data_IF_906983590651
#
_entry.id   IF_906983590651
#
_cell.length_a   1.000
_cell.length_b   1.000
_cell.length_c   1.000
_cell.angle_alpha   90.00
_cell.angle_beta   90.00
_cell.angle_gamma   90.00
#
_symmetry.space_group_name_H-M   'P 1'
#
loop_
_entity.id
_entity.type
_entity.pdbx_description
1 polymer ?
#
# COMPACT_ATOMS: atom_id res chain seq x y z
N UNK A 1 4.18 63.75 -65.22
CA UNK A 1 4.64 62.27 -65.18
C UNK A 1 4.41 61.80 -63.73
N UNK A 2 3.16 60.99 -63.41
CA UNK A 2 2.91 60.54 -62.22
C UNK A 2 3.33 59.02 -62.48
N UNK A 3 4.23 58.38 -61.59
CA UNK A 3 4.68 57.23 -61.34
C UNK A 3 3.92 56.40 -59.92
N UNK A 4 3.37 55.56 -60.48
CA UNK A 4 2.51 54.60 -59.76
C UNK A 4 3.14 53.46 -59.27
N UNK A 5 3.43 53.24 -57.84
CA UNK A 5 3.82 52.09 -57.10
C UNK A 5 2.88 51.15 -57.19
N UNK A 6 3.78 49.95 -57.73
CA UNK A 6 2.66 48.48 -57.42
C UNK A 6 2.49 48.05 -56.14
N UNK A 7 2.36 47.92 -55.26
CA UNK A 7 2.85 47.11 -54.33
C UNK A 7 2.16 45.47 -54.21
N UNK A 8 2.85 44.55 -54.34
CA UNK A 8 3.02 43.15 -54.34
C UNK A 8 2.57 42.75 -52.73
N UNK A 9 1.04 42.10 -52.69
CA UNK A 9 1.13 41.42 -51.04
C UNK A 9 1.51 40.38 -51.52
N UNK A 10 2.25 39.52 -50.60
CA UNK A 10 2.57 38.18 -50.84
C UNK A 10 1.82 37.92 -49.63
N UNK A 11 0.70 36.98 -50.40
CA UNK A 11 0.00 35.95 -49.80
C UNK A 11 0.69 34.73 -48.99
N UNK A 12 0.90 34.75 -47.51
CA UNK A 12 1.62 33.62 -46.99
C UNK A 12 0.76 32.47 -46.57
N UNK A 13 0.40 31.20 -47.11
CA UNK A 13 -0.27 30.36 -47.40
C UNK A 13 0.73 29.23 -46.09
N UNK A 14 -0.20 29.34 -45.24
CA UNK A 14 0.31 28.42 -44.12
C UNK A 14 0.09 27.11 -43.99
N UNK A 15 0.86 26.21 -44.13
CA UNK A 15 -0.04 25.10 -44.40
C UNK A 15 0.13 24.18 -43.27
N UNK A 16 -1.09 24.16 -42.62
CA UNK A 16 -1.56 23.62 -41.14
C UNK A 16 -1.58 21.85 -41.63
N UNK A 17 -0.56 21.57 -40.45
CA UNK A 17 0.53 20.41 -40.64
C UNK A 17 -0.58 19.56 -39.26
N UNK A 18 -1.45 18.84 -40.24
CA UNK A 18 -2.26 17.77 -39.40
C UNK A 18 -2.11 17.38 -38.01
N UNK A 19 -2.74 17.57 -37.04
CA UNK A 19 -2.50 17.50 -35.47
C UNK A 19 -3.10 16.04 -35.92
N UNK A 20 -2.17 14.92 -35.33
CA UNK A 20 -2.97 13.96 -35.32
C UNK A 20 -3.15 13.46 -33.88
N UNK A 21 -4.48 13.15 -33.69
CA UNK A 21 -5.19 13.23 -32.54
C UNK A 21 -4.79 11.68 -31.81
N UNK A 22 -4.23 12.11 -30.69
CA UNK A 22 -3.86 10.78 -29.79
C UNK A 22 -5.38 10.24 -29.40
N UNK A 23 -5.53 9.09 -29.41
CA UNK A 23 -6.95 8.48 -29.40
C UNK A 23 -6.40 7.57 -27.89
N UNK A 24 -7.00 8.45 -26.71
CA UNK A 24 -6.72 7.22 -25.68
C UNK A 24 -7.80 6.51 -25.46
N UNK A 25 -7.56 5.38 -25.28
CA UNK A 25 -8.58 3.82 -24.99
C UNK A 25 -8.72 3.90 -23.05
N UNK A 26 -9.64 4.51 -23.07
CA UNK A 26 -9.96 4.12 -21.55
C UNK A 26 -10.54 3.01 -21.84
N UNK A 27 -10.02 2.43 -20.79
CA UNK A 27 -10.84 0.99 -20.12
C UNK A 27 -11.62 1.43 -19.24
N UNK A 28 -12.71 1.66 -19.23
CA UNK A 28 -13.67 1.89 -18.25
C UNK A 28 -13.68 0.77 -17.79
N UNK A 29 -13.34 0.30 -16.48
CA UNK A 29 -13.55 -0.92 -15.22
C UNK A 29 -14.76 -0.70 -14.29
N UNK A 30 -15.67 -0.87 -15.03
CA UNK A 30 -17.11 -0.70 -14.32
C UNK A 30 -17.10 -2.16 -13.14
N UNK A 31 -16.94 -1.58 -12.16
CA UNK A 31 -17.03 -2.36 -10.46
C UNK A 31 -18.48 -2.01 -10.72
N UNK A 32 -18.72 -3.77 -10.77
CA UNK A 32 -20.13 -3.87 -10.63
C UNK A 32 -20.29 -4.71 -9.02
N UNK A 33 -20.79 -3.19 -8.18
CA UNK A 33 -20.78 -4.15 -6.83
C UNK A 33 -22.37 -4.85 -6.43
N UNK A 34 -21.51 -6.34 -6.82
CA UNK A 34 -22.21 -7.43 -6.36
C UNK A 34 -22.72 -7.68 -4.80
N UNK A 35 -24.14 -6.54 -4.23
CA UNK A 35 -24.43 -6.86 -3.24
C UNK A 35 -24.83 -8.13 -3.16
N UNK A 36 -23.78 -8.56 -2.57
CA UNK A 36 -24.22 -10.44 -1.94
C UNK A 36 -24.44 -10.52 -0.60
N UNK A 37 -25.99 -10.45 -0.44
CA UNK A 37 -26.91 -10.69 1.13
C UNK A 37 -25.91 -11.10 2.31
N UNK A 38 -25.70 -9.99 3.37
CA UNK A 38 -25.00 -10.35 4.42
C UNK A 38 -24.98 -11.63 5.11
N UNK A 39 -24.13 -12.50 4.33
CA UNK A 39 -22.79 -13.69 4.51
C UNK A 39 -21.61 -12.90 4.35
N UNK A 40 -21.20 -12.17 5.63
CA UNK A 40 -19.50 -12.15 5.92
C UNK A 40 -18.58 -13.12 5.16
N UNK A 41 -18.76 -12.48 3.75
CA UNK A 41 -17.17 -13.04 3.54
C UNK A 41 -16.01 -13.45 4.48
N UNK A 42 -15.70 -14.34 5.24
CA UNK A 42 -14.76 -14.81 5.44
C UNK A 42 -13.22 -15.37 4.73
N UNK A 43 -12.00 -14.75 4.77
CA UNK A 43 -11.71 -15.30 3.55
C UNK A 43 -11.37 -16.90 3.99
N UNK A 44 -11.06 -17.80 3.76
CA UNK A 44 -10.33 -18.59 4.19
C UNK A 44 -9.00 -19.27 4.86
N UNK A 45 -8.02 -18.25 4.81
CA UNK A 45 -6.82 -17.77 5.23
C UNK A 45 -7.13 -16.56 6.86
N UNK A 46 -8.02 -15.92 6.97
CA UNK A 46 -8.75 -15.58 8.34
C UNK A 46 -9.31 -16.76 8.87
N UNK A 47 -10.26 -17.18 8.49
CA UNK A 47 -10.90 -18.53 9.00
C UNK A 47 -9.85 -19.36 9.91
N UNK A 48 -8.80 -19.89 8.91
CA UNK A 48 -7.69 -20.99 9.27
C UNK A 48 -7.13 -19.90 10.50
N UNK A 49 -6.68 -18.57 10.47
CA UNK A 49 -5.56 -17.86 11.45
C UNK A 49 -6.36 -18.06 12.63
N UNK A 50 -7.76 -17.90 12.58
CA UNK A 50 -8.48 -17.86 13.70
C UNK A 50 -8.56 -19.15 14.23
N UNK A 51 -8.89 -20.14 13.52
CA UNK A 51 -9.03 -21.64 13.92
C UNK A 51 -7.80 -22.15 15.13
N UNK A 52 -6.81 -21.90 14.24
CA UNK A 52 -5.03 -22.23 14.72
C UNK A 52 -5.02 -21.34 16.07
N UNK A 53 -5.78 -19.90 16.45
CA UNK A 53 -5.11 -19.12 17.42
C UNK A 53 -4.99 -19.28 19.03
N UNK A 54 -3.91 -19.70 19.54
CA UNK A 54 -4.22 -20.10 20.84
C UNK A 54 -3.89 -18.38 22.04
N UNK A 55 -3.64 -17.38 21.39
CA UNK A 55 -4.09 -16.23 21.23
C UNK A 55 -4.19 -15.42 20.74
N UNK A 56 -5.01 -14.11 20.96
CA UNK A 56 -5.46 -12.83 20.46
C UNK A 56 -4.67 -11.90 20.60
N UNK A 57 -4.02 -10.77 20.29
CA UNK A 57 -3.25 -9.39 20.63
C UNK A 57 -4.41 -7.71 19.25
N UNK A 58 -5.27 -7.61 19.38
CA UNK A 58 -5.71 -6.60 18.32
C UNK A 58 -5.65 -7.92 16.62
N UNK A 59 -5.24 -7.17 15.77
CA UNK A 59 -5.23 -7.92 14.75
C UNK A 59 -4.43 -9.04 14.80
N UNK A 60 -3.34 -9.16 15.31
CA UNK A 60 -2.66 -10.43 15.63
C UNK A 60 -3.53 -11.83 16.27
N UNK A 61 -3.09 -13.07 15.77
CA UNK A 61 -4.02 -14.29 15.76
C UNK A 61 -1.77 -14.95 16.73
N UNK A 62 -1.84 -15.20 17.51
CA UNK A 62 -1.09 -15.87 18.53
C UNK A 62 -0.95 -17.79 17.35
N UNK A 63 0.01 -17.59 16.60
CA UNK A 63 -0.70 -19.35 16.28
C UNK A 63 0.42 -20.78 17.10
N UNK A 64 1.71 -20.05 17.15
CA UNK A 64 1.92 -21.13 18.02
C UNK A 64 3.30 -20.02 18.69
N UNK A 65 4.47 -21.14 19.01
CA UNK A 65 5.64 -20.64 20.03
C UNK A 65 6.45 -19.41 19.40
N UNK A 66 6.63 -19.24 17.91
CA UNK A 66 7.33 -18.81 16.84
C UNK A 66 6.49 -17.52 16.06
N UNK A 67 5.02 -18.07 15.85
CA UNK A 67 4.74 -17.84 14.61
C UNK A 67 3.44 -17.08 15.47
N UNK A 68 2.85 -15.74 14.82
CA UNK A 68 1.65 -14.79 14.61
C UNK A 68 1.35 -14.74 13.18
N UNK A 69 -0.44 -14.38 12.97
CA UNK A 69 -0.71 -14.28 12.01
C UNK A 69 -1.17 -12.68 11.98
N UNK A 70 -1.04 -11.88 11.39
CA UNK A 70 -2.17 -10.74 10.96
C UNK A 70 -3.04 -10.60 10.06
N UNK A 71 -4.29 -10.58 10.68
CA UNK A 71 -5.63 -10.57 10.15
C UNK A 71 -6.32 -9.92 9.45
N UNK A 72 -6.40 -8.67 10.57
CA UNK A 72 -7.28 -7.40 10.33
C UNK A 72 -6.56 -6.33 10.00
N UNK A 73 -7.33 -5.00 9.83
CA UNK A 73 -6.78 -3.65 9.84
C UNK A 73 -6.08 -3.06 11.29
N UNK A 74 -4.81 -2.31 10.83
CA UNK A 74 -4.15 -2.06 12.03
C UNK A 74 -4.47 -0.28 12.28
N UNK A 75 -4.70 -0.06 13.62
CA UNK A 75 -5.00 0.85 13.88
C UNK A 75 -3.82 1.71 14.67
N UNK A 76 -4.81 2.58 15.90
CA UNK A 76 -3.11 3.09 16.33
C UNK A 76 -3.07 2.25 17.48
N UNK A 77 -3.88 1.47 18.20
CA UNK A 77 -3.57 0.84 19.49
C UNK A 77 -2.94 -0.62 18.98
N UNK A 78 -2.53 -1.19 17.46
CA UNK A 78 -1.87 -1.91 17.19
C UNK A 78 -0.45 -1.93 17.14
N UNK A 79 0.46 -0.95 18.04
CA UNK A 79 1.38 -1.00 17.95
C UNK A 79 1.63 -1.22 19.91
N UNK A 80 0.84 -0.83 20.39
CA UNK A 80 0.78 -1.39 22.00
C UNK A 80 0.27 -2.94 22.31
N UNK A 81 -0.73 -3.64 21.54
CA UNK A 81 -0.84 -4.81 21.22
C UNK A 81 0.21 -5.94 20.39
N UNK A 82 1.35 -5.39 19.60
CA UNK A 82 2.32 -6.12 19.40
C UNK A 82 3.42 -6.26 20.81
N UNK A 83 3.24 -5.03 20.92
CA UNK A 83 4.71 -5.04 22.54
C UNK A 83 3.79 -6.59 23.12
N UNK A 84 2.77 -6.11 23.69
CA UNK A 84 2.16 -6.78 24.93
C UNK A 84 1.69 -8.36 24.54
N UNK A 85 1.80 -8.54 23.07
CA UNK A 85 1.76 -10.07 22.34
C UNK A 85 3.47 -10.20 22.56
N UNK A 86 4.45 -9.49 22.02
CA UNK A 86 6.00 -10.05 22.32
C UNK A 86 6.11 -10.38 23.28
N UNK A 87 5.68 -9.57 24.55
CA UNK A 87 5.89 -9.98 26.10
C UNK A 87 5.56 -11.03 26.83
N UNK A 88 4.11 -11.63 26.26
CA UNK A 88 4.26 -13.09 26.71
C UNK A 88 4.31 -14.15 25.82
N UNK A 89 4.76 -13.67 24.32
CA UNK A 89 5.03 -14.62 23.60
C UNK A 89 6.47 -14.58 22.74
N UNK A 90 7.23 -14.16 23.46
CA UNK A 90 8.84 -13.75 22.86
C UNK A 90 9.76 -14.59 21.80
N UNK A 91 9.30 -15.73 21.53
CA UNK A 91 9.36 -16.82 20.76
C UNK A 91 9.00 -16.61 19.33
N UNK A 92 7.98 -15.46 19.25
CA UNK A 92 7.87 -15.14 18.11
C UNK A 92 8.61 -14.69 17.11
N UNK A 93 8.80 -15.42 15.72
CA UNK A 93 9.96 -15.03 15.32
C UNK A 93 9.47 -14.62 13.14
N UNK A 94 8.07 -14.97 13.26
CA UNK A 94 7.39 -15.10 12.00
C UNK A 94 6.20 -14.56 12.18
N UNK A 95 5.21 -12.72 11.55
CA UNK A 95 4.62 -12.84 11.18
C UNK A 95 3.91 -13.47 10.03
N UNK A 96 2.75 -14.28 9.96
CA UNK A 96 2.18 -14.38 8.21
C UNK A 96 1.11 -12.80 8.37
N UNK A 97 1.07 -12.68 6.95
CA UNK A 97 0.01 -12.18 6.23
C UNK A 97 -0.98 -12.60 5.64
N UNK A 98 -1.86 -13.43 6.69
CA UNK A 98 -3.19 -13.54 6.17
C UNK A 98 -4.26 -13.07 5.39
N UNK A 99 -4.50 -12.08 5.78
CA UNK A 99 -5.83 -10.95 5.51
C UNK A 99 -5.47 -9.45 5.89
N UNK A 100 -5.02 -8.78 5.42
CA UNK A 100 -4.48 -7.58 5.72
C UNK A 100 -5.40 -6.57 5.31
N UNK A 101 -5.65 -5.75 5.62
CA UNK A 101 -7.07 -4.92 4.76
C UNK A 101 -6.56 -3.69 4.84
N UNK A 102 -4.88 -3.44 5.88
CA UNK A 102 -4.32 -2.19 5.77
C UNK A 102 -4.42 -1.59 6.94
N UNK A 103 -4.29 -0.16 7.24
CA UNK A 103 -4.46 0.64 8.58
C UNK A 103 -5.37 1.69 8.53
N UNK A 104 -5.47 2.20 9.56
CA UNK A 104 -6.56 3.06 10.15
C UNK A 104 -5.51 4.65 10.38
N UNK A 105 -4.61 4.02 10.78
CA UNK A 105 -3.29 4.81 11.51
C UNK A 105 -1.90 5.17 10.86
N UNK A 106 -1.84 5.48 9.63
CA UNK A 106 -0.38 5.54 9.04
C UNK A 106 0.83 5.69 10.00
N UNK A 107 1.02 6.61 11.27
CA UNK A 107 1.97 6.94 11.95
C UNK A 107 2.42 5.95 13.04
N UNK A 108 0.90 5.11 13.39
CA UNK A 108 1.36 3.75 14.35
C UNK A 108 1.73 2.93 13.46
N UNK A 109 1.23 2.39 11.81
CA UNK A 109 1.32 1.65 10.92
C UNK A 109 3.13 1.51 10.64
N UNK A 110 3.79 2.83 10.48
CA UNK A 110 5.18 2.70 10.54
C UNK A 110 5.97 2.51 11.35
N UNK A 111 5.10 3.44 12.43
CA UNK A 111 5.96 2.85 13.93
C UNK A 111 6.05 1.24 13.81
N UNK A 112 5.05 0.61 14.00
CA UNK A 112 4.51 -0.97 14.42
C UNK A 112 6.11 -2.01 13.09
N UNK A 113 5.97 -1.17 11.78
CA UNK A 113 6.51 -1.61 10.99
C UNK A 113 8.19 -1.53 11.65
N UNK A 114 8.91 -0.40 12.11
CA UNK A 114 10.15 0.06 12.67
C UNK A 114 10.33 -1.03 14.06
N UNK A 115 9.32 -2.01 14.67
CA UNK A 115 9.19 -2.85 16.13
C UNK A 115 9.18 -3.82 15.40
N UNK A 116 8.65 -4.30 14.05
CA UNK A 116 8.77 -5.42 13.56
C UNK A 116 10.12 -5.72 12.90
N UNK A 117 10.78 -4.81 12.52
CA UNK A 117 12.09 -4.60 11.83
C UNK A 117 13.16 -4.86 13.07
N UNK A 118 12.85 -3.79 13.91
CA UNK A 118 13.68 -3.63 15.37
C UNK A 118 14.02 -5.57 16.23
N UNK A 119 13.54 -5.69 16.09
CA UNK A 119 13.32 -7.42 16.40
C UNK A 119 13.33 -8.51 15.47
N UNK A 120 13.70 -8.26 14.09
CA UNK A 120 14.40 -9.06 13.70
C UNK A 120 13.29 -10.37 12.63
N UNK A 121 12.33 -9.72 12.56
CA UNK A 121 10.63 -10.70 12.65
C UNK A 121 10.73 -11.08 11.02
N UNK A 122 10.60 -12.23 10.71
CA UNK A 122 10.19 -12.52 9.08
C UNK A 122 8.92 -12.06 9.03
N UNK A 123 8.73 -11.74 7.58
CA UNK A 123 7.25 -11.26 6.97
C UNK A 123 7.02 -12.60 5.83
N UNK A 124 5.91 -13.22 6.05
CA UNK A 124 5.27 -14.41 5.37
C UNK A 124 4.14 -13.84 4.94
N UNK A 125 3.65 -13.81 3.58
CA UNK A 125 2.65 -14.24 2.95
C UNK A 125 1.96 -15.45 2.83
N UNK A 126 1.41 -16.15 3.26
CA UNK A 126 1.00 -17.98 2.99
C UNK A 126 0.42 -17.87 1.60
N UNK A 127 -0.26 -18.84 0.91
CA UNK A 127 -0.59 -18.70 -0.16
C UNK A 127 -2.20 -18.13 0.15
N UNK A 128 -2.15 -17.61 -1.02
CA UNK A 128 -3.78 -16.59 -0.89
C UNK A 128 -4.03 -15.98 0.09
N UNK A 129 -2.81 -15.76 0.79
CA UNK A 129 -2.60 -14.67 1.66
C UNK A 129 -2.97 -12.78 0.87
N UNK A 130 -3.44 -12.50 1.74
CA UNK A 130 -3.66 -10.62 1.20
C UNK A 130 -2.83 -9.67 1.83
N UNK A 131 -2.62 -8.98 0.96
CA UNK A 131 -1.45 -7.72 1.49
C UNK A 131 -2.07 -6.20 1.34
N UNK A 132 -2.94 -5.35 1.52
CA UNK A 132 -3.45 -4.24 0.60
C UNK A 132 -3.12 -3.06 1.69
N UNK A 133 -3.08 -2.03 1.20
CA UNK A 133 -2.68 -0.64 1.76
C UNK A 133 -1.43 -0.81 2.80
N UNK A 134 -1.75 0.07 3.72
CA UNK A 134 -0.76 -0.23 4.91
C UNK A 134 0.11 -1.42 5.56
N UNK A 135 -0.88 -2.49 5.20
CA UNK A 135 -0.34 -3.35 5.16
C UNK A 135 1.31 -4.06 4.38
N UNK A 136 1.34 -3.36 3.29
CA UNK A 136 2.15 -3.53 2.55
C UNK A 136 3.79 -2.92 3.00
N UNK A 137 3.63 -1.76 4.20
CA UNK A 137 4.43 -1.24 4.86
C UNK A 137 5.16 -2.06 5.85
N UNK A 138 3.88 -2.68 6.41
CA UNK A 138 4.67 -3.49 7.42
C UNK A 138 5.23 -5.18 6.80
N UNK A 139 4.76 -5.52 5.83
CA UNK A 139 5.23 -6.58 5.21
C UNK A 139 7.01 -6.41 4.57
N UNK A 140 7.05 -5.56 4.38
CA UNK A 140 8.39 -4.48 4.17
C UNK A 140 9.13 -4.63 5.18
N UNK A 141 8.53 -4.38 6.53
CA UNK A 141 9.64 -4.38 7.25
C UNK A 141 9.90 -5.25 7.99
N UNK A 142 9.79 -6.75 7.52
CA UNK A 142 10.04 -8.00 8.06
C UNK A 142 11.48 -7.84 7.69
N UNK A 143 12.29 -8.65 8.21
CA UNK A 143 14.33 -9.09 8.36
C UNK A 143 14.05 -9.72 7.24
N UNK A 144 13.65 -10.69 6.79
CA UNK A 144 12.96 -11.49 5.35
C UNK A 144 11.47 -11.86 4.95
N UNK A 145 11.44 -11.31 3.44
CA UNK A 145 9.75 -11.17 3.30
C UNK A 145 10.19 -12.74 2.36
N UNK A 146 9.13 -13.22 2.79
CA UNK A 146 8.39 -14.85 1.73
C UNK A 146 7.45 -14.41 1.23
N UNK A 147 6.80 -14.97 0.28
CA UNK A 147 5.61 -14.69 -0.48
C UNK A 147 4.83 -15.97 -1.43
N UNK A 148 4.06 -16.73 -1.06
CA UNK A 148 3.92 -18.13 -1.47
C UNK A 148 3.10 -18.05 -2.90
N UNK A 149 2.92 -18.75 -3.60
CA UNK A 149 2.00 -18.86 -4.77
C UNK A 149 0.35 -18.23 -4.30
N UNK A 150 -0.14 -17.36 -5.24
CA UNK A 150 -1.12 -17.23 -4.97
C UNK A 150 -1.61 -15.84 -3.82
N UNK A 151 -0.70 -15.43 -3.51
CA UNK A 151 -0.31 -14.29 -3.05
C UNK A 151 -0.68 -13.29 -3.31
N UNK A 152 -1.78 -11.91 -2.90
CA UNK A 152 -2.04 -10.77 -3.18
C UNK A 152 -1.58 -9.69 -2.27
N UNK A 153 -1.26 -8.76 -3.23
CA UNK A 153 -1.24 -6.97 -3.03
C UNK A 153 -1.60 -6.44 -3.34
N UNK A 154 -2.47 -5.68 -3.02
CA UNK A 154 -2.93 -3.84 -3.58
C UNK A 154 -2.39 -3.08 -2.51
N UNK A 155 -2.27 -2.11 -3.82
CA UNK A 155 -2.11 -0.67 -3.23
C UNK A 155 -2.63 0.39 -4.01
N UNK A 156 -3.12 1.54 -3.37
CA UNK A 156 -3.43 2.65 -3.63
C UNK A 156 -2.64 3.61 -3.26
N UNK A 157 -2.81 4.87 -3.65
CA UNK A 157 -1.74 6.28 -3.28
C UNK A 157 -2.60 6.71 -2.02
N UNK A 158 -1.64 7.35 -1.15
CA UNK A 158 -2.31 7.69 0.33
C UNK A 158 -3.24 8.87 0.00
N UNK A 159 -4.12 8.80 1.56
CA UNK A 159 -4.60 10.03 1.32
C UNK A 159 -5.38 10.29 2.80
N UNK A 160 -4.71 11.47 3.20
CA UNK A 160 -4.85 11.87 4.64
C UNK A 160 -6.22 12.15 4.89
N UNK A 161 -6.66 12.94 5.96
CA UNK A 161 -7.84 12.84 6.75
C UNK A 161 -8.83 14.20 6.48
N UNK A 162 -7.52 14.91 5.26
CA UNK A 162 -8.42 16.37 5.05
C UNK A 162 -8.19 15.67 3.39
N UNK A 163 -8.58 14.59 3.06
CA UNK A 163 -8.77 14.43 1.55
C UNK A 163 -7.39 14.41 0.91
N UNK A 164 -6.84 14.86 1.29
CA UNK A 164 -5.28 15.56 0.40
C UNK A 164 -4.45 14.52 0.65
N UNK A 165 -3.99 13.94 -0.97
CA UNK A 165 -3.74 12.70 -1.45
C UNK A 165 -1.83 13.19 -1.69
N UNK A 166 -1.14 12.32 -2.49
CA UNK A 166 0.18 12.62 -2.57
C UNK A 166 0.69 13.89 -3.73
N UNK A 167 -0.44 14.30 -4.41
CA UNK A 167 -0.24 15.30 -5.94
C UNK A 167 -0.29 16.38 -4.77
N UNK A 168 -1.33 16.64 -3.68
CA UNK A 168 -1.26 17.74 -3.27
C UNK A 168 -0.22 18.63 -2.57
N UNK A 169 0.43 17.69 -2.09
CA UNK A 169 2.12 17.78 -1.14
C UNK A 169 3.11 18.35 -2.12
N UNK A 170 3.95 19.05 -1.31
CA UNK A 170 5.08 19.67 -2.51
C UNK A 170 5.94 18.04 -1.83
N UNK A 171 7.16 17.96 -3.10
CA UNK A 171 7.83 16.52 -2.77
C UNK A 171 8.89 16.22 -1.76
N UNK A 172 8.90 17.66 -0.91
CA UNK A 172 9.87 17.65 0.14
C UNK A 172 8.96 17.82 1.68
N UNK A 173 7.95 17.89 1.28
CA UNK A 173 6.67 17.74 2.61
C UNK A 173 7.12 16.69 3.54
N UNK A 174 6.30 16.87 4.62
CA UNK A 174 6.81 15.61 5.79
C UNK A 174 6.04 14.52 5.50
N UNK A 175 4.96 14.58 5.05
CA UNK A 175 3.87 14.10 4.31
C UNK A 175 4.54 12.63 3.76
N UNK A 176 5.25 13.39 2.49
CA UNK A 176 5.93 12.12 1.86
C UNK A 176 7.51 12.10 2.38
N UNK A 177 7.89 12.61 3.12
CA UNK A 177 9.47 12.52 3.67
C UNK A 177 9.21 10.66 4.92
N UNK A 178 7.84 10.72 5.58
CA UNK A 178 7.73 10.21 6.73
C UNK A 178 7.60 8.55 6.05
N UNK A 179 7.21 8.48 4.51
CA UNK A 179 7.22 7.39 4.10
C UNK A 179 8.36 6.90 3.61
N UNK A 180 9.32 7.71 2.99
CA UNK A 180 10.56 7.53 2.25
C UNK A 180 11.60 7.34 3.18
N UNK A 181 11.37 7.91 4.52
CA UNK A 181 12.67 7.51 4.91
C UNK A 181 12.13 6.07 5.84
N UNK A 182 10.95 5.71 5.92
CA UNK A 182 10.64 3.99 6.27
C UNK A 182 10.96 3.09 4.86
N UNK A 183 11.08 3.30 4.21
CA UNK A 183 11.53 2.70 2.99
C UNK A 183 12.84 2.59 2.86
N UNK A 184 13.56 3.67 3.06
CA UNK A 184 14.89 3.42 3.31
C UNK A 184 15.70 2.79 4.34
N UNK A 185 14.97 2.67 5.67
CA UNK A 185 15.26 2.38 6.84
C UNK A 185 14.83 0.80 6.80
N UNK A 186 13.94 0.39 5.78
CA UNK A 186 13.41 -1.13 5.42
C UNK A 186 14.90 -1.53 4.42
N UNK A 187 15.64 -0.83 4.41
CA UNK A 187 16.46 -1.04 3.21
C UNK A 187 15.90 -0.96 1.14
N UNK A 188 15.44 -0.22 1.08
CA UNK A 188 14.78 -0.34 -0.08
C UNK A 188 15.56 1.16 -0.46
N UNK A 189 15.51 0.96 -1.96
CA UNK A 189 16.00 2.40 -2.97
C UNK A 189 14.31 3.47 -2.74
N UNK A 190 14.09 4.25 -2.00
CA UNK A 190 13.46 4.91 -1.50
C UNK A 190 12.48 5.37 -3.34
N UNK A 191 13.16 6.09 -3.97
CA UNK A 191 13.57 6.70 -5.51
C UNK A 191 12.61 5.75 -6.16
N UNK A 192 12.44 4.12 -6.04
CA UNK A 192 11.85 3.24 -6.89
C UNK A 192 10.15 3.11 -6.38
N UNK A 193 9.97 4.18 -5.24
CA UNK A 193 8.57 3.33 -4.35
C UNK A 193 8.00 4.29 -4.15
N UNK A 194 8.11 5.57 -4.88
CA UNK A 194 6.72 6.22 -5.24
C UNK A 194 6.42 6.26 -7.00
#
# INVERSE_FOLDING_TARGET
MRIASILAAALAVGIAAPSTAQTYVYEEVVEEWVETSASRFVSPQLAQAEQLAIASYGPFRVLDDRRAALVDITTSYTPAEFDLMMANHPGIAVIEFSECSGTHDDRANLRLGRMIRARGIAAVVPEGGSVRSGAVELFLAGESREIAEGAEFAVHAWMDDHGMGASDYAPDSPEHLKYLSFYREMGMEAEEAE
#
